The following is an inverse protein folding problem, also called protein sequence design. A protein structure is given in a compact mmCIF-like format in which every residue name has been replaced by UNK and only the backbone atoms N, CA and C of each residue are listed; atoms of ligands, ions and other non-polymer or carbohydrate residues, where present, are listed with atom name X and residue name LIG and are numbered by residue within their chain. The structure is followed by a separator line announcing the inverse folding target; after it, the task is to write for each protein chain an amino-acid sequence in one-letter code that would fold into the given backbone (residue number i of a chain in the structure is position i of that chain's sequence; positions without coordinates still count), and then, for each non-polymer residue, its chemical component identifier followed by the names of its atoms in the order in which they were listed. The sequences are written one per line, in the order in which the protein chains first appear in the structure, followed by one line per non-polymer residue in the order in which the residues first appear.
data_IF_926895369419
#
_entry.id   IF_926895369419
#
_cell.length_a   1.000
_cell.length_b   1.000
_cell.length_c   1.000
_cell.angle_alpha   90.00
_cell.angle_beta   90.00
_cell.angle_gamma   90.00
#
_symmetry.space_group_name_H-M   'P 1'
#
loop_
_entity.id
_entity.type
_entity.pdbx_description
1 polymer ?
#
# COMPACT_ATOMS: atom_id res chain seq x y z
N UNK A 1 -11.00 -0.92 1.03
CA UNK A 1 -9.32 -0.77 1.76
C UNK A 1 -9.93 -1.88 2.81
N UNK A 2 -8.98 -2.97 3.30
CA UNK A 2 -8.72 -3.71 4.04
C UNK A 2 -7.31 -3.26 5.37
N UNK A 3 -7.72 -3.29 6.69
CA UNK A 3 -6.56 -3.63 7.49
C UNK A 3 -6.31 -4.62 7.53
N UNK A 4 -5.10 -5.03 8.35
CA UNK A 4 -5.17 -6.25 8.95
C UNK A 4 -2.91 -5.89 9.87
N UNK A 5 -3.63 -6.47 10.44
CA UNK A 5 -2.58 -6.52 12.10
C UNK A 5 -1.58 -7.48 11.33
N UNK A 6 -0.14 -7.65 11.71
CA UNK A 6 0.61 -8.36 10.84
C UNK A 6 1.68 -8.82 12.52
N UNK A 7 2.77 -9.25 12.41
CA UNK A 7 3.63 -9.75 13.44
C UNK A 7 4.29 -8.70 13.62
N UNK A 8 4.83 -8.21 14.44
CA UNK A 8 5.96 -6.96 15.25
C UNK A 8 5.15 -5.77 15.17
N UNK A 9 4.40 -5.87 15.25
CA UNK A 9 3.12 -4.41 15.02
C UNK A 9 2.91 -4.06 13.67
N UNK A 10 3.43 -4.79 12.74
CA UNK A 10 3.74 -4.20 11.46
C UNK A 10 2.03 -4.24 11.00
N UNK A 11 1.60 -2.86 10.33
CA UNK A 11 -0.12 -3.47 9.84
C UNK A 11 0.47 -3.27 7.92
N UNK A 12 -0.88 -4.06 7.50
CA UNK A 12 -0.99 -4.47 6.34
C UNK A 12 -2.16 -3.44 6.00
N UNK A 13 -1.76 -2.68 4.71
CA UNK A 13 -3.31 -2.04 4.68
C UNK A 13 -3.49 -2.62 2.59
N UNK A 14 -4.64 -3.17 2.84
CA UNK A 14 -4.97 -3.84 1.56
C UNK A 14 -5.89 -2.62 0.28
N UNK A 15 -5.26 -2.38 -0.52
CA UNK A 15 -6.14 -1.76 -1.54
C UNK A 15 -6.31 -2.09 -2.68
N UNK A 16 -7.80 -1.84 -2.66
CA UNK A 16 -7.93 -2.50 -4.22
C UNK A 16 -9.04 -1.17 -4.68
N UNK A 17 -9.06 -1.06 -5.99
CA UNK A 17 -9.82 0.16 -6.74
C UNK A 17 -10.70 -1.00 -7.17
N UNK A 18 -12.21 -0.50 -6.73
CA UNK A 18 -13.43 -0.99 -7.37
C UNK A 18 -14.36 -0.09 -8.05
N UNK A 19 -13.61 1.30 -8.46
CA UNK A 19 -14.18 2.59 -9.17
C UNK A 19 -13.88 1.98 -10.64
N UNK A 20 -15.14 1.75 -11.11
CA UNK A 20 -15.42 1.66 -12.80
C UNK A 20 -15.16 3.25 -13.60
N UNK A 21 -13.99 3.58 -14.21
CA UNK A 21 -13.89 4.57 -14.87
C UNK A 21 -15.43 4.55 -16.07
N UNK A 22 -15.73 6.48 -15.93
CA UNK A 22 -16.97 6.12 -16.58
C UNK A 22 -16.58 6.54 -18.58
N UNK A 23 -15.49 5.91 -18.22
CA UNK A 23 -14.62 5.74 -20.42
C UNK A 23 -14.38 4.26 -20.46
N UNK A 24 -15.39 2.95 -19.91
CA UNK A 24 -15.10 1.78 -20.51
C UNK A 24 -13.28 1.47 -20.22
N UNK A 25 -12.52 2.25 -19.88
CA UNK A 25 -11.32 2.09 -19.28
C UNK A 25 -11.15 1.79 -18.02
N UNK A 26 -10.37 0.79 -17.22
CA UNK A 26 -9.96 0.71 -15.96
C UNK A 26 -8.96 1.87 -15.53
N UNK A 27 -8.88 2.24 -15.06
CA UNK A 27 -7.72 3.30 -14.63
C UNK A 27 -6.85 2.49 -14.23
N UNK A 28 -5.49 2.27 -14.74
CA UNK A 28 -4.97 1.49 -14.71
C UNK A 28 -4.09 1.50 -13.31
N UNK A 29 -4.12 1.05 -12.36
CA UNK A 29 -3.61 0.57 -10.96
C UNK A 29 -4.17 1.99 -10.08
N UNK A 30 -4.11 2.05 -9.14
CA UNK A 30 -3.98 2.70 -7.73
C UNK A 30 -2.62 3.37 -7.74
N UNK A 31 -2.72 4.81 -7.80
CA UNK A 31 -1.54 5.65 -8.61
C UNK A 31 -0.96 5.98 -6.45
N UNK A 32 0.36 5.91 -6.53
CA UNK A 32 1.30 6.43 -5.31
C UNK A 32 0.40 6.78 -5.06
N UNK A 33 0.10 8.24 -5.08
CA UNK A 33 -0.40 9.36 -4.52
C UNK A 33 -1.96 9.08 -3.75
N UNK A 34 -2.51 8.30 -4.74
CA UNK A 34 -3.36 7.62 -3.80
C UNK A 34 -3.63 6.97 -2.81
N UNK A 35 -2.09 6.09 -2.86
CA UNK A 35 -1.80 5.49 -1.67
C UNK A 35 -1.28 6.11 -0.75
N UNK A 36 -0.90 7.26 -0.60
CA UNK A 36 0.05 7.95 0.22
C UNK A 36 -1.17 8.87 1.02
N UNK A 37 -2.57 9.48 -0.01
CA UNK A 37 -3.92 9.94 0.97
C UNK A 37 -4.39 8.98 1.23
N UNK A 38 -4.60 7.64 1.00
CA UNK A 38 -5.54 6.72 1.76
C UNK A 38 -4.67 6.39 2.83
N UNK A 39 -3.57 6.34 3.12
CA UNK A 39 -2.05 6.19 4.38
C UNK A 39 -2.54 7.19 5.19
N UNK A 40 -2.66 8.32 4.94
CA UNK A 40 -2.84 9.34 5.90
C UNK A 40 -4.43 9.79 6.20
N UNK A 41 -5.13 9.19 5.49
CA UNK A 41 -6.96 9.60 5.83
C UNK A 41 -7.05 8.25 7.02
N UNK A 42 -6.19 7.34 7.16
CA UNK A 42 -6.52 6.38 8.07
C UNK A 42 -5.54 6.49 9.40
N UNK A 43 -5.08 7.76 9.47
CA UNK A 43 -4.06 7.80 10.46
C UNK A 43 -3.08 7.60 10.56
N UNK A 44 -2.45 6.98 9.80
CA UNK A 44 -0.91 6.22 9.50
C UNK A 44 0.21 7.43 9.10
N UNK A 45 -0.36 8.98 8.73
CA UNK A 45 0.16 9.95 8.33
C UNK A 45 2.18 10.27 8.64
N UNK A 46 2.33 9.83 9.53
CA UNK A 46 3.43 9.91 10.80
C UNK A 46 4.60 8.46 10.45
N UNK A 47 3.82 7.36 10.08
CA UNK A 47 4.54 6.23 9.52
C UNK A 47 5.48 5.71 8.55
N UNK A 48 6.10 4.92 8.37
CA UNK A 48 6.11 4.62 6.51
C UNK A 48 5.81 3.36 6.41
N UNK A 49 5.14 3.47 5.40
CA UNK A 49 4.80 2.73 4.78
C UNK A 49 5.68 2.28 3.44
N UNK A 50 6.04 0.32 2.90
CA UNK A 50 6.72 -0.03 1.56
C UNK A 50 5.52 -1.05 1.36
N UNK A 51 5.92 -0.73 -0.27
CA UNK A 51 5.17 -2.03 -0.88
C UNK A 51 6.27 -3.29 -1.13
N UNK A 52 6.05 -4.18 -0.68
CA UNK A 52 6.79 -5.41 -1.19
C UNK A 52 6.31 -6.05 -2.27
N UNK A 53 7.06 -6.11 -3.52
CA UNK A 53 7.93 -7.28 -4.48
C UNK A 53 7.84 -8.00 -4.16
N UNK A 54 7.43 -9.75 -4.07
CA UNK A 54 7.70 -10.87 -3.55
C UNK A 54 8.92 -11.33 -4.69
N UNK A 55 9.54 -12.26 -4.27
CA UNK A 55 10.47 -13.13 -5.08
C UNK A 55 9.34 -13.93 -6.03
N UNK A 56 10.65 -14.24 -7.06
CA UNK A 56 9.25 -14.60 -8.39
C UNK A 56 8.47 -15.98 -8.15
N UNK A 57 8.95 -16.78 -7.21
CA UNK A 57 8.86 -17.60 -7.14
C UNK A 57 7.06 -17.96 -5.83
N UNK A 58 7.45 -16.92 -5.19
CA UNK A 58 6.22 -15.98 -4.11
C UNK A 58 5.36 -15.42 -5.32
N UNK A 59 5.40 -14.98 -6.72
CA UNK A 59 4.21 -13.87 -7.27
C UNK A 59 3.20 -14.84 -7.48
N UNK A 60 1.94 -14.47 -6.50
CA UNK A 60 0.65 -15.28 -6.73
C UNK A 60 -0.54 -13.47 -7.41
N UNK A 61 -0.42 -14.25 -8.88
CA UNK A 61 -1.04 -12.77 -9.97
C UNK A 61 -3.10 -13.06 -8.74
N UNK A 62 -3.84 -12.61 -8.49
CA UNK A 62 -4.71 -13.31 -7.94
C UNK A 62 -5.83 -12.19 -8.29
N UNK A 63 -5.66 -10.21 -7.76
CA UNK A 63 -6.02 -9.63 -8.16
C UNK A 63 -5.31 -8.13 -8.55
N UNK A 64 -6.08 -7.35 -9.13
CA UNK A 64 -5.16 -5.96 -9.62
C UNK A 64 -5.31 -5.35 -7.71
N UNK A 65 -4.63 -5.21 -6.93
CA UNK A 65 -4.35 -4.84 -5.29
C UNK A 65 -3.41 -4.96 -5.02
N UNK A 66 -3.27 -3.78 -4.67
CA UNK A 66 -1.78 -3.19 -3.72
C UNK A 66 -1.69 -3.01 -2.24
N UNK A 67 -0.49 -3.72 -1.97
CA UNK A 67 -0.22 -3.80 -0.07
C UNK A 67 0.59 -2.85 -0.22
N UNK A 68 0.33 -2.22 1.05
CA UNK A 68 1.03 -1.33 2.04
C UNK A 68 1.29 -2.19 2.90
N UNK A 69 2.47 -1.96 3.55
CA UNK A 69 3.10 -2.73 5.08
C UNK A 69 3.64 -1.13 5.76
N UNK A 70 2.75 -0.81 6.75
CA UNK A 70 3.12 0.41 8.03
C UNK A 70 3.77 -0.66 8.52
N UNK A 71 4.97 -0.21 8.63
CA UNK A 71 5.92 -0.28 9.84
C UNK A 71 6.06 0.77 10.85
N UNK A 72 6.23 0.39 12.41
CA UNK A 72 6.38 0.22 13.48
C UNK A 72 6.98 1.69 13.86
N UNK A 73 8.25 1.39 13.31
CA UNK A 73 9.41 2.16 13.42
C UNK A 73 10.10 2.66 12.14
N UNK A 74 10.65 4.04 12.18
CA UNK A 74 10.98 4.63 11.09
C UNK A 74 12.15 3.27 10.28
N UNK A 75 11.86 3.15 8.90
CA UNK A 75 12.88 2.71 7.80
C UNK A 75 14.41 3.19 8.11
N UNK A 76 15.51 2.64 8.38
CA UNK A 76 16.93 3.11 8.45
C UNK A 76 17.51 3.69 6.77
N UNK A 77 16.91 2.59 5.94
CA UNK A 77 16.78 3.16 4.47
C UNK A 77 16.09 3.81 3.85
N UNK A 78 14.91 4.55 4.26
CA UNK A 78 14.10 5.59 3.61
C UNK A 78 14.88 6.90 3.70
N UNK A 79 14.20 8.01 2.30
CA UNK A 79 14.99 8.86 2.34
C UNK A 79 14.50 10.20 2.91
N UNK A 80 15.43 10.85 3.91
CA UNK A 80 14.69 11.68 4.72
C UNK A 80 15.18 13.28 4.30
N UNK A 81 14.71 14.54 4.38
CA UNK A 81 14.69 15.44 4.05
C UNK A 81 15.58 16.14 5.27
N UNK A 82 16.82 16.13 4.77
CA UNK A 82 18.02 16.96 6.27
C UNK A 82 17.36 18.67 6.13
#
# INVERSE_FOLDING_TARGET
MQEFQEENGVIRLSVNTTSMANSGRWKDGISWDALQEIKNAVGYADRDAVEIYPAQKDVVNVANMRHLWLVNEPLTFAWRKD
#
